data_IF_724387102729
#
_entry.id   IF_724387102729
#
_cell.length_a   1.000
_cell.length_b   1.000
_cell.length_c   1.000
_cell.angle_alpha   90.00
_cell.angle_beta   90.00
_cell.angle_gamma   90.00
#
_symmetry.space_group_name_H-M   'P 1'
#
loop_
_entity.id
_entity.type
_entity.pdbx_description
1 polymer ?
#
# COMPACT_ATOMS: atom_id res chain seq x y z
N UNK A 1 38.79 -83.89 13.80
CA UNK A 1 37.46 -83.39 14.41
C UNK A 1 37.45 -82.67 15.07
N UNK A 2 38.13 -81.83 16.36
CA UNK A 2 38.00 -80.79 16.83
C UNK A 2 37.90 -79.08 16.34
N UNK A 3 38.33 -79.26 15.37
CA UNK A 3 38.14 -78.10 14.66
C UNK A 3 37.04 -77.58 13.92
N UNK A 4 36.21 -78.49 13.20
CA UNK A 4 35.02 -78.34 12.88
C UNK A 4 33.86 -78.00 13.74
N UNK A 5 33.95 -78.22 15.43
CA UNK A 5 33.25 -77.77 16.04
C UNK A 5 33.29 -76.42 16.40
N UNK A 6 34.49 -75.90 16.70
CA UNK A 6 34.13 -74.74 17.00
C UNK A 6 34.05 -73.76 15.29
N UNK A 7 34.02 -73.91 14.77
CA UNK A 7 33.26 -72.63 13.52
C UNK A 7 32.16 -72.93 13.56
N UNK A 8 31.55 -74.50 13.80
CA UNK A 8 29.83 -74.07 14.01
C UNK A 8 29.50 -73.76 14.92
N UNK A 9 29.63 -73.52 16.27
CA UNK A 9 29.67 -73.18 17.76
C UNK A 9 30.05 -71.59 16.92
N UNK A 10 31.14 -70.91 16.48
CA UNK A 10 31.23 -69.62 16.38
C UNK A 10 30.14 -68.99 15.21
N UNK A 11 29.63 -69.97 14.29
CA UNK A 11 28.48 -69.52 13.42
C UNK A 11 26.94 -69.28 14.03
N UNK A 12 26.76 -70.00 14.84
CA UNK A 12 25.29 -69.73 15.71
C UNK A 12 25.70 -68.95 16.43
N UNK A 13 26.95 -68.53 17.32
CA UNK A 13 26.91 -67.03 17.82
C UNK A 13 27.05 -65.71 16.72
N UNK A 14 27.27 -65.87 15.99
CA UNK A 14 26.91 -64.86 14.99
C UNK A 14 25.56 -64.61 13.94
N UNK A 15 24.89 -65.53 14.27
CA UNK A 15 23.14 -65.28 14.02
C UNK A 15 22.56 -65.02 15.29
N UNK A 16 22.87 -64.83 16.26
CA UNK A 16 22.10 -64.95 17.80
C UNK A 16 22.30 -63.56 18.03
N UNK A 17 23.34 -63.24 17.50
CA UNK A 17 23.78 -61.39 17.95
C UNK A 17 23.14 -60.03 16.86
N UNK A 18 22.30 -60.84 16.03
CA UNK A 18 21.36 -59.60 15.24
C UNK A 18 19.87 -59.31 15.78
N UNK A 19 19.85 -58.79 16.64
CA UNK A 19 18.72 -58.16 16.90
C UNK A 19 18.40 -57.23 15.97
N UNK A 20 17.17 -57.79 15.14
CA UNK A 20 16.56 -56.57 14.40
C UNK A 20 16.05 -55.26 14.97
N UNK A 21 16.96 -53.84 14.88
CA UNK A 21 17.22 -53.14 15.44
C UNK A 21 15.46 -52.70 14.88
N UNK A 22 14.16 -52.50 15.89
CA UNK A 22 13.13 -52.29 15.87
C UNK A 22 12.73 -50.62 15.29
N UNK A 23 13.94 -49.87 14.77
CA UNK A 23 13.89 -49.03 14.54
C UNK A 23 14.36 -48.38 13.10
N UNK A 24 14.34 -50.11 12.51
CA UNK A 24 14.44 -49.73 10.94
C UNK A 24 12.74 -50.20 10.79
N UNK A 25 12.26 -48.96 10.25
CA UNK A 25 10.78 -48.84 9.35
C UNK A 25 11.41 -50.36 8.15
N UNK A 26 10.39 -50.77 8.11
CA UNK A 26 10.59 -51.44 6.55
C UNK A 26 9.80 -50.76 6.15
N UNK A 27 10.42 -49.23 5.15
CA UNK A 27 9.11 -48.44 4.26
C UNK A 27 9.15 -49.32 3.18
N UNK A 28 7.91 -49.42 3.18
CA UNK A 28 7.46 -50.57 2.05
C UNK A 28 7.85 -49.58 0.40
N UNK A 29 8.69 -50.11 0.07
CA UNK A 29 8.85 -49.17 -1.28
C UNK A 29 7.78 -48.55 -1.78
N UNK A 30 8.58 -46.82 -1.64
CA UNK A 30 7.55 -45.97 -2.12
C UNK A 30 6.93 -46.19 -3.50
N UNK A 31 5.84 -46.34 -3.54
CA UNK A 31 5.21 -46.67 -5.29
C UNK A 31 5.70 -46.05 -5.62
N UNK A 32 6.15 -46.33 -7.06
CA UNK A 32 7.45 -45.75 -8.11
C UNK A 32 6.69 -44.51 -8.28
N UNK A 33 7.29 -43.37 -8.43
CA UNK A 33 6.69 -41.86 -8.39
C UNK A 33 5.66 -41.94 -9.24
N UNK A 34 4.60 -41.33 -8.80
CA UNK A 34 3.46 -41.22 -9.35
C UNK A 34 3.45 -40.64 -10.32
N UNK A 35 2.82 -41.08 -11.81
CA UNK A 35 3.05 -40.13 -13.07
C UNK A 35 2.72 -38.69 -12.85
N UNK A 36 4.09 -37.75 -12.79
CA UNK A 36 3.86 -36.63 -12.80
C UNK A 36 3.13 -36.44 -13.98
N UNK A 37 1.22 -36.09 -13.00
CA UNK A 37 0.27 -35.77 -13.76
C UNK A 37 0.72 -34.29 -14.32
N UNK A 38 -0.02 -33.93 -15.51
CA UNK A 38 0.39 -32.78 -16.87
C UNK A 38 -0.73 -31.85 -15.91
N UNK A 39 -0.19 -30.33 -16.32
CA UNK A 39 -1.21 -29.16 -16.27
C UNK A 39 -2.27 -29.36 -17.07
N UNK A 40 -3.31 -29.48 -17.15
CA UNK A 40 -4.51 -29.00 -18.31
C UNK A 40 -5.49 -28.17 -18.75
N UNK A 41 -6.07 -27.94 -19.61
CA UNK A 41 -7.16 -27.28 -19.47
C UNK A 41 -8.33 -27.71 -18.35
N UNK A 42 -9.40 -26.41 -18.01
CA UNK A 42 -10.26 -27.25 -16.99
C UNK A 42 -11.28 -27.74 -17.54
N UNK A 43 -11.43 -27.10 -19.18
CA UNK A 43 -12.09 -28.31 -20.10
C UNK A 43 -12.26 -29.40 -20.29
N UNK A 44 -10.77 -30.10 -20.19
CA UNK A 44 -10.62 -30.97 -20.17
C UNK A 44 -10.81 -32.08 -18.71
N UNK A 45 -11.30 -31.98 -17.69
CA UNK A 45 -11.53 -32.48 -16.24
C UNK A 45 -13.08 -31.81 -16.10
N UNK A 46 -13.15 -30.87 -16.61
CA UNK A 46 -14.88 -30.38 -16.21
C UNK A 46 -15.67 -30.87 -17.22
N UNK A 47 -17.25 -31.45 -17.21
CA UNK A 47 -18.02 -31.42 -18.33
C UNK A 47 -18.95 -30.37 -18.69
N UNK A 48 -18.78 -29.39 -17.25
CA UNK A 48 -19.69 -28.18 -17.58
C UNK A 48 -19.21 -27.61 -15.87
N UNK A 49 -19.92 -26.14 -15.42
CA UNK A 49 -20.27 -25.82 -14.77
C UNK A 49 -21.20 -24.65 -14.83
N UNK A 50 -22.30 -24.49 -13.42
CA UNK A 50 -23.28 -23.78 -13.56
C UNK A 50 -23.05 -23.10 -12.45
N UNK A 51 -24.28 -22.00 -12.41
CA UNK A 51 -23.76 -21.06 -11.35
C UNK A 51 -25.57 -20.45 -10.98
N UNK A 52 -26.17 -20.53 -10.10
CA UNK A 52 -27.44 -20.73 -9.95
C UNK A 52 -27.59 -18.93 -9.86
N UNK A 53 -28.36 -18.82 -10.73
CA UNK A 53 -28.96 -17.38 -11.23
C UNK A 53 -28.23 -16.21 -12.00
N UNK A 54 -27.11 -17.23 -12.31
CA UNK A 54 -26.03 -16.64 -13.47
C UNK A 54 -27.10 -16.50 -14.81
N UNK A 55 -26.88 -15.27 -15.84
CA UNK A 55 -27.30 -15.15 -16.88
C UNK A 55 -26.21 -15.72 -17.89
N UNK A 56 -25.11 -15.65 -17.98
CA UNK A 56 -23.89 -16.45 -18.43
C UNK A 56 -22.80 -17.26 -18.27
N UNK A 57 -21.94 -17.96 -18.54
CA UNK A 57 -21.19 -18.69 -18.17
C UNK A 57 -20.43 -18.26 -19.55
N UNK A 58 -19.00 -18.36 -19.92
CA UNK A 58 -18.10 -18.57 -20.70
C UNK A 58 -16.52 -19.28 -20.30
N UNK A 59 -16.24 -19.49 -20.62
CA UNK A 59 -14.83 -20.41 -20.23
C UNK A 59 -14.25 -19.51 -21.58
N UNK A 60 -12.52 -19.02 -20.43
CA UNK A 60 -11.31 -17.96 -21.45
C UNK A 60 -10.58 -19.27 -21.21
N UNK A 61 -10.06 -19.54 -22.47
CA UNK A 61 -9.39 -20.64 -22.88
C UNK A 61 -7.85 -20.11 -22.86
N UNK A 62 -7.40 -19.30 -22.56
CA UNK A 62 -6.23 -18.30 -22.37
C UNK A 62 -5.36 -18.23 -21.20
N UNK A 63 -6.59 -17.93 -20.23
CA UNK A 63 -6.20 -17.77 -18.82
C UNK A 63 -6.79 -19.09 -17.85
N UNK A 64 -7.63 -20.28 -18.65
CA UNK A 64 -7.76 -21.34 -18.31
C UNK A 64 -8.69 -20.61 -16.87
N UNK A 65 -9.83 -20.07 -16.88
CA UNK A 65 -10.60 -19.34 -16.48
C UNK A 65 -12.06 -19.26 -16.82
N UNK A 66 -13.22 -19.04 -15.98
CA UNK A 66 -14.74 -18.94 -16.02
C UNK A 66 -15.01 -17.65 -15.80
N UNK A 67 -15.70 -17.01 -16.35
CA UNK A 67 -16.75 -15.43 -16.58
C UNK A 67 -17.75 -16.08 -16.13
N UNK A 68 -18.62 -15.85 -15.00
CA UNK A 68 -19.85 -15.65 -14.75
C UNK A 68 -20.40 -14.58 -14.75
N UNK A 69 -21.55 -14.36 -15.23
CA UNK A 69 -22.13 -12.81 -15.33
C UNK A 69 -23.35 -13.20 -15.07
N UNK A 70 -23.94 -12.57 -13.62
CA UNK A 70 -25.37 -11.94 -13.12
C UNK A 70 -25.97 -11.47 -13.48
N UNK A 71 -27.21 -11.37 -13.89
CA UNK A 71 -28.29 -9.83 -14.27
C UNK A 71 -28.35 -8.83 -13.11
N UNK A 72 -28.30 -7.44 -12.99
CA UNK A 72 -28.37 -6.84 -12.15
C UNK A 72 -29.20 -6.94 -11.23
N UNK A 73 -30.50 -8.02 -11.33
CA UNK A 73 -31.06 -8.06 -10.01
C UNK A 73 -30.87 -8.87 -9.17
N UNK A 74 -29.61 -9.49 -9.75
CA UNK A 74 -29.36 -10.74 -8.49
C UNK A 74 -28.72 -9.96 -7.37
N UNK A 75 -29.31 -10.40 -6.07
CA UNK A 75 -28.83 -9.56 -4.84
C UNK A 75 -28.17 -10.91 -4.03
N UNK A 76 -27.47 -11.82 -4.05
CA UNK A 76 -27.23 -12.69 -2.93
C UNK A 76 -25.74 -12.25 -2.73
N UNK A 77 -25.24 -12.52 -1.86
CA UNK A 77 -23.14 -12.02 -1.36
C UNK A 77 -22.67 -13.18 -1.71
N UNK A 78 -23.36 -14.69 -1.72
CA UNK A 78 -22.97 -15.69 -2.41
C UNK A 78 -23.22 -16.52 -3.48
N UNK A 79 -22.51 -16.87 -4.48
CA UNK A 79 -22.38 -17.53 -5.70
C UNK A 79 -22.70 -19.12 -5.10
N UNK A 80 -23.69 -19.97 -5.69
CA UNK A 80 -23.65 -21.54 -4.90
C UNK A 80 -23.11 -21.76 -6.60
N UNK A 81 -21.89 -22.79 -6.71
CA UNK A 81 -21.42 -23.26 -7.80
C UNK A 81 -21.07 -24.75 -8.05
N UNK A 82 -22.11 -25.16 -9.07
CA UNK A 82 -22.23 -26.47 -9.24
C UNK A 82 -21.20 -26.87 -10.69
N UNK A 83 -20.67 -28.45 -9.99
CA UNK A 83 -19.12 -28.58 -11.02
C UNK A 83 -19.68 -30.25 -11.29
N UNK A 84 -20.05 -30.10 -12.91
CA UNK A 84 -20.49 -31.71 -13.41
C UNK A 84 -19.33 -32.06 -13.90
N UNK A 85 -17.75 -33.30 -12.96
CA UNK A 85 -16.91 -33.14 -13.07
C UNK A 85 -16.74 -34.78 -13.91
N UNK A 86 -15.60 -34.92 -14.71
CA UNK A 86 -15.17 -36.30 -15.46
C UNK A 86 -15.39 -37.13 -14.59
N UNK A 87 -15.71 -38.56 -15.32
CA UNK A 87 -15.06 -39.93 -14.22
C UNK A 87 -13.46 -39.92 -13.72
N UNK A 88 -13.56 -40.28 -12.51
CA UNK A 88 -12.49 -40.13 -11.87
C UNK A 88 -12.13 -38.97 -12.08
N UNK A 89 -12.41 -37.95 -11.69
CA UNK A 89 -11.98 -36.35 -11.57
C UNK A 89 -12.76 -36.22 -10.01
N UNK A 90 -11.73 -35.35 -9.28
CA UNK A 90 -12.01 -34.49 -7.35
C UNK A 90 -11.39 -33.41 -7.72
N UNK A 91 -12.09 -32.57 -6.79
CA UNK A 91 -12.11 -31.29 -6.30
C UNK A 91 -11.29 -30.77 -5.26
N UNK A 92 -10.45 -29.95 -5.18
CA UNK A 92 -10.11 -29.44 -3.58
C UNK A 92 -10.20 -27.85 -3.67
N UNK A 93 -10.50 -27.63 -2.48
CA UNK A 93 -11.49 -26.41 -2.48
C UNK A 93 -11.34 -26.28 -0.99
N UNK A 94 -10.86 -25.14 0.05
CA UNK A 94 -10.30 -24.67 0.81
C UNK A 94 -9.54 -25.27 2.37
N UNK A 95 -9.89 -26.91 1.54
CA UNK A 95 -9.00 -28.11 2.78
C UNK A 95 -7.68 -28.80 1.25
N UNK A 96 -7.41 -29.51 2.43
CA UNK A 96 -6.16 -30.38 1.67
C UNK A 96 -6.46 -30.96 1.00
N UNK A 97 -7.68 -31.91 1.22
CA UNK A 97 -8.32 -32.83 0.99
C UNK A 97 -8.91 -32.64 -0.64
N UNK A 98 -9.01 -33.96 -1.34
CA UNK A 98 -9.60 -34.26 -2.77
C UNK A 98 -11.35 -34.82 -2.41
N UNK A 99 -12.13 -33.89 -2.80
CA UNK A 99 -13.16 -34.37 -2.33
C UNK A 99 -14.33 -34.65 -3.56
N UNK A 100 -15.39 -35.81 -3.50
CA UNK A 100 -15.90 -35.46 -4.29
C UNK A 100 -17.58 -34.47 -4.35
N UNK A 101 -17.22 -33.68 -3.97
CA UNK A 101 -18.37 -32.70 -3.35
C UNK A 101 -18.32 -31.86 -4.92
N UNK A 102 -19.62 -31.20 -5.29
CA UNK A 102 -19.97 -30.71 -6.14
C UNK A 102 -20.16 -29.42 -6.46
N UNK A 103 -20.43 -29.07 -5.33
CA UNK A 103 -21.21 -27.83 -4.87
C UNK A 103 -20.62 -27.03 -4.00
N UNK A 104 -20.23 -25.76 -4.58
CA UNK A 104 -19.38 -24.66 -3.50
C UNK A 104 -20.36 -23.56 -3.17
N UNK A 105 -20.10 -22.95 -2.10
CA UNK A 105 -20.71 -21.87 -2.07
C UNK A 105 -19.64 -20.88 -1.68
N UNK A 106 -20.01 -19.71 -2.61
CA UNK A 106 -18.62 -18.90 -2.48
C UNK A 106 -19.42 -17.42 -1.92
N UNK A 107 -18.55 -16.50 -1.23
CA UNK A 107 -18.64 -15.23 -1.17
C UNK A 107 -17.26 -14.68 -1.92
N UNK A 108 -18.12 -14.33 -3.16
CA UNK A 108 -17.85 -13.44 -4.11
C UNK A 108 -17.96 -11.74 -4.42
N UNK A 109 -18.64 -11.15 -3.45
CA UNK A 109 -18.22 -9.77 -3.36
C UNK A 109 -17.04 -8.91 -3.21
N UNK A 110 -16.32 -8.19 -3.54
CA UNK A 110 -14.68 -7.96 -3.11
C UNK A 110 -13.95 -8.71 -2.79
N UNK A 111 -14.27 -10.03 -2.89
CA UNK A 111 -13.24 -11.11 -2.84
C UNK A 111 -12.58 -11.49 -3.92
N UNK A 112 -11.20 -11.65 -3.89
CA UNK A 112 -10.61 -12.79 -4.82
C UNK A 112 -11.54 -13.59 -5.90
N UNK A 113 -11.15 -13.93 -7.06
CA UNK A 113 -11.42 -14.82 -7.88
C UNK A 113 -11.96 -16.45 -7.21
N UNK A 114 -13.00 -17.08 -7.26
CA UNK A 114 -13.15 -18.74 -6.87
C UNK A 114 -11.77 -19.54 -7.42
N UNK A 115 -10.71 -19.85 -6.37
CA UNK A 115 -10.03 -20.38 -6.64
C UNK A 115 -9.95 -22.11 -6.52
N UNK A 116 -9.29 -23.35 -7.11
CA UNK A 116 -9.52 -24.53 -6.76
C UNK A 116 -8.76 -25.29 -7.43
N UNK A 117 -8.32 -26.78 -6.75
CA UNK A 117 -8.11 -27.62 -7.91
C UNK A 117 -8.81 -28.44 -8.29
N UNK A 118 -8.52 -28.82 -9.60
CA UNK A 118 -9.37 -30.65 -10.68
C UNK A 118 -8.12 -31.27 -10.54
N UNK A 119 -8.40 -32.56 -10.42
CA UNK A 119 -7.28 -33.67 -10.44
C UNK A 119 -7.97 -35.23 -10.83
N UNK A 120 -7.79 -35.41 -12.16
CA UNK A 120 -8.02 -36.62 -12.12
C UNK A 120 -6.51 -37.60 -11.57
N UNK A 121 -7.83 -38.89 -10.85
CA UNK A 121 -6.97 -39.83 -10.33
C UNK A 121 -6.41 -41.17 -11.12
N UNK A 122 -6.62 -40.94 -12.32
CA UNK A 122 -5.76 -42.24 -12.95
C UNK A 122 -4.71 -42.03 -13.71
N UNK A 123 -4.60 -40.75 -14.08
CA UNK A 123 -3.73 -40.30 -14.68
C UNK A 123 -2.49 -39.03 -14.29
N UNK A 124 -3.26 -38.90 -12.73
CA UNK A 124 -2.94 -37.36 -11.99
C UNK A 124 -2.47 -36.26 -12.63
N UNK A 125 -3.21 -36.30 -13.82
CA UNK A 125 -3.60 -34.65 -14.51
C UNK A 125 -4.10 -34.24 -13.59
N UNK A 126 -3.80 -32.21 -13.53
CA UNK A 126 -4.40 -31.46 -12.94
C UNK A 126 -4.89 -30.38 -13.52
N UNK A 127 -5.51 -29.28 -12.74
CA UNK A 127 -6.08 -28.15 -13.61
C UNK A 127 -6.30 -26.48 -12.28
N UNK A 128 -5.90 -26.01 -12.40
CA UNK A 128 -6.11 -24.56 -11.77
C UNK A 128 -7.30 -23.53 -12.40
N UNK A 129 -8.15 -23.69 -12.13
CA UNK A 129 -9.28 -22.76 -12.73
C UNK A 129 -9.98 -21.69 -11.62
N UNK A 130 -9.91 -20.29 -12.18
CA UNK A 130 -10.51 -19.25 -11.55
C UNK A 130 -11.43 -19.19 -12.00
N UNK A 131 -12.72 -18.87 -11.19
CA UNK A 131 -14.23 -18.88 -11.37
C UNK A 131 -14.09 -17.13 -10.84
N UNK A 132 -14.58 -16.42 -12.05
CA UNK A 132 -14.69 -14.85 -11.78
C UNK A 132 -16.21 -14.49 -11.73
N UNK A 133 -16.30 -13.62 -10.94
CA UNK A 133 -17.92 -13.45 -11.14
C UNK A 133 -18.15 -11.53 -11.59
N UNK A 134 -19.37 -11.46 -11.72
CA UNK A 134 -19.32 -10.58 -12.31
C UNK A 134 -21.30 -9.65 -12.83
N UNK A 135 -21.32 -8.39 -12.68
CA UNK A 135 -22.95 -8.24 -13.26
C UNK A 135 -22.88 -7.86 -15.06
N UNK A 136 -24.02 -8.22 -15.66
CA UNK A 136 -24.57 -7.56 -16.77
C UNK A 136 -25.17 -6.76 -16.44
N UNK A 137 -25.49 -6.17 -17.70
CA UNK A 137 -26.28 -4.53 -17.91
C UNK A 137 -26.02 -3.23 -17.65
N UNK A 138 -26.42 -2.52 -17.42
CA UNK A 138 -26.01 -1.14 -16.41
C UNK A 138 -25.66 -0.91 -15.41
N UNK A 139 -24.98 -0.41 -15.10
CA UNK A 139 -24.88 -0.39 -13.63
C UNK A 139 -25.22 1.20 -12.88
N UNK A 140 -25.65 1.30 -11.72
CA UNK A 140 -26.41 2.15 -11.17
C UNK A 140 -25.15 2.91 -10.50
N UNK A 141 -24.71 4.18 -11.31
CA UNK A 141 -23.94 5.27 -10.93
C UNK A 141 -24.66 6.50 -10.77
N UNK A 142 -24.72 7.35 -9.96
CA UNK A 142 -25.42 8.67 -9.38
C UNK A 142 -23.83 9.70 -9.63
N UNK A 143 -23.86 10.47 -10.52
CA UNK A 143 -22.78 12.08 -10.97
C UNK A 143 -23.89 12.86 -9.96
N UNK A 144 -23.21 12.91 -8.15
CA UNK A 144 -23.19 13.93 -7.37
C UNK A 144 -23.38 15.51 -7.85
N UNK A 145 -22.05 15.71 -8.59
CA UNK A 145 -21.94 17.55 -9.18
C UNK A 145 -21.51 17.20 -10.18
N UNK A 146 -21.37 17.92 -11.54
CA UNK A 146 -21.15 18.17 -12.69
C UNK A 146 -19.85 19.18 -12.80
N UNK A 147 -19.75 20.09 -12.23
CA UNK A 147 -18.16 20.78 -12.02
C UNK A 147 -17.67 20.25 -10.43
N UNK A 148 -16.35 19.55 -11.29
CA UNK A 148 -15.77 18.70 -10.38
C UNK A 148 -14.08 19.28 -10.28
N UNK A 149 -13.85 19.59 -9.21
CA UNK A 149 -11.98 20.65 -8.25
C UNK A 149 -11.05 19.51 -8.92
N UNK A 150 -10.50 20.01 -9.42
CA UNK A 150 -9.42 19.64 -10.11
C UNK A 150 -7.68 19.69 -9.23
N UNK A 151 -7.20 19.40 -8.07
CA UNK A 151 -6.51 20.18 -7.27
C UNK A 151 -5.03 19.39 -7.52
N UNK A 152 -4.78 18.02 -7.57
CA UNK A 152 -3.87 17.26 -8.14
C UNK A 152 -3.83 16.30 -9.91
N UNK A 153 -2.85 15.71 -9.17
CA UNK A 153 -2.66 14.32 -10.29
C UNK A 153 -3.82 13.00 -9.97
N UNK A 154 -4.90 12.98 -9.11
CA UNK A 154 -5.84 12.31 -8.96
C UNK A 154 -6.76 13.43 -9.05
N UNK A 155 -7.78 12.64 -9.79
CA UNK A 155 -9.05 13.49 -9.99
C UNK A 155 -10.36 13.18 -9.04
N UNK A 156 -10.05 13.26 -8.20
CA UNK A 156 -11.30 12.83 -7.34
C UNK A 156 -12.96 12.99 -8.04
N UNK A 157 -13.98 12.07 -8.32
CA UNK A 157 -14.84 11.91 -9.00
C UNK A 157 -15.96 11.73 -8.02
N UNK A 158 -16.58 12.44 -8.20
CA UNK A 158 -18.04 12.87 -7.05
C UNK A 158 -19.42 11.52 -7.65
N UNK A 159 -19.21 10.58 -7.97
CA UNK A 159 -19.65 9.26 -7.92
C UNK A 159 -20.37 8.64 -6.57
N UNK A 160 -21.78 8.51 -6.58
CA UNK A 160 -22.24 7.56 -5.61
C UNK A 160 -22.41 6.39 -6.19
N UNK A 161 -22.05 5.33 -6.10
CA UNK A 161 -21.86 3.75 -6.87
C UNK A 161 -22.76 3.11 -6.03
N UNK A 162 -24.24 3.25 -6.36
CA UNK A 162 -25.16 1.71 -6.04
C UNK A 162 -24.66 0.65 -6.92
N UNK A 163 -23.44 0.38 -7.65
CA UNK A 163 -22.92 -0.88 -8.03
C UNK A 163 -22.93 -2.16 -7.57
N UNK A 164 -23.53 -2.99 -8.04
CA UNK A 164 -23.23 -4.40 -7.51
C UNK A 164 -21.57 -4.98 -8.19
N UNK A 165 -21.32 -5.35 -7.12
CA UNK A 165 -19.68 -5.59 -7.05
C UNK A 165 -19.11 -7.05 -7.54
N UNK A 166 -19.03 -7.85 -8.00
CA UNK A 166 -18.69 -8.74 -8.69
C UNK A 166 -17.17 -9.55 -7.60
N UNK A 167 -16.41 -10.19 -8.11
CA UNK A 167 -14.88 -10.72 -7.45
C UNK A 167 -13.81 -9.64 -7.88
N UNK A 168 -12.75 -9.32 -7.24
CA UNK A 168 -12.00 -8.41 -7.96
C UNK A 168 -10.69 -9.31 -7.79
N UNK A 169 -9.71 -9.40 -9.18
CA UNK A 169 -10.63 -8.92 -9.88
C UNK A 169 -11.71 -9.23 -10.93
N UNK A 170 -12.74 -8.76 -11.70
CA UNK A 170 -13.63 -9.26 -12.39
C UNK A 170 -13.59 -10.31 -13.39
N UNK A 171 -12.45 -9.86 -13.77
CA UNK A 171 -11.99 -10.93 -15.19
C UNK A 171 -10.43 -11.04 -14.60
N UNK A 172 -9.70 -12.42 -15.83
CA UNK A 172 -8.24 -12.11 -16.11
C UNK A 172 -7.67 -10.90 -16.80
N UNK A 173 -6.94 -10.06 -16.42
CA UNK A 173 -6.38 -9.13 -16.76
C UNK A 173 -7.05 -7.87 -16.92
N UNK A 174 -8.05 -8.12 -15.69
CA UNK A 174 -8.79 -7.03 -15.45
C UNK A 174 -8.71 -5.66 -14.46
N UNK A 175 -7.68 -4.80 -14.33
CA UNK A 175 -7.00 -4.17 -13.48
C UNK A 175 -8.19 -2.91 -12.57
N UNK A 176 -10.01 -3.10 -13.08
CA UNK A 176 -10.74 -1.93 -12.87
C UNK A 176 -11.28 -1.01 -14.07
N UNK A 177 -12.05 -0.62 -13.66
CA UNK A 177 -13.33 -0.10 -14.61
C UNK A 177 -12.45 1.10 -15.47
N UNK A 178 -12.73 1.42 -16.78
CA UNK A 178 -12.53 1.64 -17.49
C UNK A 178 -12.86 3.18 -17.52
N UNK A 179 -12.48 4.11 -17.60
CA UNK A 179 -12.98 5.98 -17.55
C UNK A 179 -12.65 6.57 -18.63
N UNK A 180 -13.50 7.09 -19.70
CA UNK A 180 -13.19 7.70 -20.79
C UNK A 180 -13.51 9.09 -20.76
N UNK A 181 -12.86 10.48 -20.80
CA UNK A 181 -13.18 11.84 -20.84
C UNK A 181 -12.72 12.67 -22.07
N UNK A 182 -14.20 12.80 -22.85
CA UNK A 182 -14.08 13.46 -23.84
C UNK A 182 -14.36 14.97 -24.05
N UNK A 183 -13.81 15.79 -24.52
CA UNK A 183 -14.28 16.98 -24.92
C UNK A 183 -14.51 16.93 -26.05
N UNK A 184 -15.70 17.42 -26.51
CA UNK A 184 -16.24 17.50 -27.59
C UNK A 184 -16.21 18.59 -28.39
N UNK A 185 -15.68 19.20 -27.73
CA UNK A 185 -15.53 20.34 -29.00
C UNK A 185 -14.14 20.84 -29.72
N UNK A 186 -12.85 20.19 -29.32
CA UNK A 186 -11.99 19.84 -30.15
C UNK A 186 -11.74 17.86 -30.25
N UNK A 187 -12.38 17.52 -29.60
CA UNK A 187 -12.45 16.14 -29.96
C UNK A 187 -11.38 15.43 -28.89
N UNK A 188 -10.68 16.10 -28.48
CA UNK A 188 -9.46 15.24 -26.99
C UNK A 188 -10.22 14.81 -26.31
N UNK A 189 -9.81 13.28 -26.60
CA UNK A 189 -10.48 12.22 -25.80
C UNK A 189 -8.96 11.26 -25.30
N UNK A 190 -9.31 11.30 -23.64
CA UNK A 190 -8.69 10.63 -22.75
C UNK A 190 -8.84 9.43 -22.06
N UNK A 191 -8.74 8.36 -21.75
CA UNK A 191 -8.61 7.19 -21.25
C UNK A 191 -7.92 7.12 -19.62
N UNK A 192 -8.24 6.19 -18.94
CA UNK A 192 -8.07 6.10 -17.11
C UNK A 192 -8.31 4.68 -16.48
N UNK A 193 -7.53 3.82 -16.15
CA UNK A 193 -8.39 3.11 -14.70
C UNK A 193 -8.99 4.05 -13.85
N UNK A 194 -10.12 3.63 -13.59
CA UNK A 194 -10.87 4.03 -12.57
C UNK A 194 -10.51 3.20 -10.64
N UNK A 195 -10.00 3.89 -10.03
CA UNK A 195 -10.17 3.04 -8.70
C UNK A 195 -10.78 3.27 -7.68
N UNK A 196 -12.27 2.16 -7.97
CA UNK A 196 -13.37 1.90 -7.05
C UNK A 196 -13.24 1.93 -5.72
N UNK A 197 -11.89 1.99 -5.09
CA UNK A 197 -11.95 1.99 -3.40
C UNK A 197 -11.35 3.40 -2.88
N UNK A 198 -10.71 4.05 -3.82
CA UNK A 198 -10.50 5.07 -4.07
C UNK A 198 -11.22 6.16 -5.28
N UNK A 199 -12.49 6.84 -5.33
CA UNK A 199 -13.08 7.03 -6.68
C UNK A 199 -12.36 8.02 -7.39
N UNK A 200 -11.21 7.95 -7.87
CA UNK A 200 -10.17 9.13 -8.54
C UNK A 200 -9.65 8.16 -10.02
N UNK A 201 -9.17 9.11 -10.68
CA UNK A 201 -8.87 8.71 -11.74
C UNK A 201 -7.28 9.61 -12.19
N UNK A 202 -6.25 9.01 -12.75
CA UNK A 202 -5.00 9.83 -13.26
C UNK A 202 -5.29 10.01 -14.76
N UNK A 203 -5.19 11.30 -15.17
CA UNK A 203 -5.72 12.00 -16.27
C UNK A 203 -3.94 12.56 -16.81
N UNK A 204 -3.30 12.08 -17.57
CA UNK A 204 -1.91 12.62 -18.30
C UNK A 204 -2.13 14.43 -18.85
N UNK A 205 -3.65 14.08 -19.50
CA UNK A 205 -3.58 15.42 -20.67
C UNK A 205 -4.89 16.65 -19.60
N UNK A 206 -4.66 16.22 -18.47
CA UNK A 206 -5.57 17.02 -17.04
C UNK A 206 -6.29 18.69 -17.39
N UNK A 207 -4.32 19.30 -17.99
CA UNK A 207 -4.49 20.69 -18.16
C UNK A 207 -5.61 21.13 -19.56
N UNK A 208 -5.70 19.85 -20.51
CA UNK A 208 -6.18 20.14 -21.61
C UNK A 208 -7.43 19.94 -21.23
N UNK A 209 -8.20 19.34 -20.50
CA UNK A 209 -9.54 18.97 -20.38
C UNK A 209 -9.74 20.00 -19.13
N UNK A 210 -9.26 20.92 -18.51
CA UNK A 210 -9.76 21.63 -17.29
C UNK A 210 -10.21 22.77 -18.40
N UNK A 211 -10.94 22.53 -18.97
CA UNK A 211 -12.03 24.21 -19.84
C UNK A 211 -13.29 24.38 -19.78
N UNK A 212 -13.78 25.23 -19.74
CA UNK A 212 -14.88 25.97 -19.57
C UNK A 212 -16.39 24.89 -20.12
N UNK A 213 -15.93 24.24 -21.40
CA UNK A 213 -16.42 23.58 -22.35
C UNK A 213 -16.81 22.38 -21.35
N UNK A 214 -18.34 21.69 -21.88
CA UNK A 214 -18.60 21.07 -21.06
C UNK A 214 -17.97 19.50 -21.88
N UNK A 215 -17.70 18.41 -21.17
CA UNK A 215 -16.86 17.25 -21.04
C UNK A 215 -18.30 16.20 -21.30
N UNK A 216 -17.77 15.10 -21.72
CA UNK A 216 -18.57 13.66 -21.43
C UNK A 216 -18.04 12.81 -20.93
N UNK A 217 -18.23 12.18 -20.10
CA UNK A 217 -17.93 10.96 -19.11
C UNK A 217 -18.15 9.67 -19.33
N UNK A 218 -17.29 8.67 -19.99
CA UNK A 218 -18.11 7.32 -19.98
C UNK A 218 -16.98 5.98 -19.20
N UNK A 219 -18.03 5.12 -18.53
CA UNK A 219 -17.14 3.94 -17.37
C UNK A 219 -17.81 3.13 -17.61
N UNK A 220 -16.91 2.19 -18.23
CA UNK A 220 -17.08 1.05 -18.53
C UNK A 220 -16.43 0.09 -17.76
N UNK A 221 -17.49 -0.84 -16.81
CA UNK A 221 -16.95 -1.66 -15.92
C UNK A 221 -17.17 -3.11 -17.42
N UNK A 222 -16.19 -4.11 -16.49
CA UNK A 222 -16.26 -5.93 -17.50
C UNK A 222 -17.04 -6.10 -17.62
N UNK A 223 -17.63 -6.19 -19.09
CA UNK A 223 -18.67 -7.20 -19.70
C UNK A 223 -20.41 -6.19 -19.03
N UNK A 224 -20.17 -5.12 -18.78
CA UNK A 224 -21.17 -3.91 -18.26
C UNK A 224 -21.91 -3.33 -19.93
N UNK A 225 -22.45 -2.39 -19.64
CA UNK A 225 -23.11 -1.36 -20.79
C UNK A 225 -22.01 -0.06 -19.71
N UNK A 226 -21.94 0.59 -21.00
CA UNK A 226 -21.29 2.01 -20.31
C UNK A 226 -22.04 2.84 -19.70
N UNK A 227 -21.99 3.56 -18.60
CA UNK A 227 -22.22 4.84 -18.27
C UNK A 227 -22.13 6.11 -18.56
N UNK A 228 -22.92 6.59 -19.82
CA UNK A 228 -22.49 8.08 -19.48
C UNK A 228 -23.26 9.19 -19.10
N UNK A 229 -22.43 10.11 -18.89
CA UNK A 229 -22.33 11.51 -18.24
C UNK A 229 -21.89 12.85 -19.01
N UNK A 230 -22.73 13.62 -19.03
CA UNK A 230 -22.79 14.72 -20.06
C UNK A 230 -22.90 16.12 -19.30
N UNK A 231 -22.05 17.18 -19.86
CA UNK A 231 -22.06 18.41 -19.39
C UNK A 231 -21.22 18.78 -18.16
N UNK A 232 -20.14 17.66 -17.69
CA UNK A 232 -18.83 17.57 -16.88
C UNK A 232 -18.25 18.89 -17.09
N UNK A 233 -17.73 19.64 -16.29
CA UNK A 233 -16.70 20.63 -16.15
C UNK A 233 -15.05 20.17 -14.82
N UNK A 234 -14.30 20.09 -15.32
CA UNK A 234 -13.26 20.25 -14.78
C UNK A 234 -12.40 21.53 -14.38
N UNK A 235 -12.67 22.03 -13.42
CA UNK A 235 -12.17 23.12 -12.79
C UNK A 235 -11.14 23.36 -12.09
N UNK A 236 -10.36 23.78 -12.57
CA UNK A 236 -9.13 23.86 -11.41
C UNK A 236 -9.03 24.38 -10.49
N UNK A 237 -9.06 24.40 -8.97
CA UNK A 237 -9.13 24.35 -8.01
C UNK A 237 -7.63 24.66 -7.32
N UNK A 238 -7.71 25.45 -6.23
CA UNK A 238 -6.12 25.84 -5.72
C UNK A 238 -5.41 24.47 -5.37
N UNK A 239 -4.36 24.18 -5.97
CA UNK A 239 -3.78 22.86 -6.07
C UNK A 239 -3.07 22.83 -4.65
N UNK A 240 -2.72 21.39 -4.58
CA UNK A 240 -2.52 20.99 -2.90
C UNK A 240 -0.79 20.38 -3.39
N UNK A 241 -0.39 20.42 -2.43
CA UNK A 241 1.52 20.04 -2.21
C UNK A 241 1.02 18.87 -1.06
N UNK A 242 1.72 17.83 -1.89
CA UNK A 242 1.64 16.45 -0.69
C UNK A 242 3.04 16.57 -0.56
N UNK A 243 3.50 16.52 0.95
CA UNK A 243 4.59 16.31 1.35
C UNK A 243 5.05 14.63 1.20
N UNK A 244 5.01 14.36 -0.01
CA UNK A 244 5.35 12.42 0.34
C UNK A 244 6.44 12.23 1.03
N UNK A 245 6.33 10.94 1.84
CA UNK A 245 7.04 10.07 2.54
C UNK A 245 8.75 9.83 1.87
N UNK A 246 8.69 9.16 0.75
CA UNK A 246 9.97 8.92 -0.24
C UNK A 246 10.34 10.49 -0.80
N UNK A 247 10.35 11.79 -0.80
CA UNK A 247 11.28 13.04 -0.57
C UNK A 247 12.17 12.30 0.36
N UNK A 248 13.72 13.03 -0.18
CA UNK A 248 14.58 12.71 1.10
C UNK A 248 14.12 14.17 2.30
N UNK A 249 14.41 13.29 3.45
CA UNK A 249 14.30 14.81 4.35
C UNK A 249 15.50 15.29 4.72
N UNK A 250 16.90 15.23 4.67
CA UNK A 250 18.25 15.69 4.39
C UNK A 250 18.36 16.49 2.92
N UNK A 251 18.47 17.45 3.00
CA UNK A 251 19.35 18.23 2.10
C UNK A 251 20.29 18.54 2.43
N UNK A 252 20.99 18.69 1.15
CA UNK A 252 22.88 19.63 1.21
C UNK A 252 22.45 20.76 0.36
N UNK A 253 22.74 21.76 -0.19
CA UNK A 253 23.20 23.03 -0.51
C UNK A 253 23.32 22.97 -1.50
N UNK A 254 23.51 21.57 -2.57
CA UNK A 254 23.71 21.33 -3.84
C UNK A 254 22.55 20.77 -4.80
N UNK A 255 21.57 20.46 -3.56
CA UNK A 255 20.31 20.12 -3.52
C UNK A 255 19.28 20.79 -4.20
N UNK A 256 18.26 20.09 -4.95
CA UNK A 256 16.70 20.93 -5.28
C UNK A 256 15.47 20.18 -4.29
N UNK A 257 15.08 21.16 -3.59
CA UNK A 257 13.72 21.14 -3.06
C UNK A 257 12.94 20.72 -4.27
N UNK A 258 12.43 19.69 -4.03
CA UNK A 258 10.74 19.32 -4.36
C UNK A 258 9.95 19.73 -4.27
N UNK A 259 8.07 19.64 -4.79
CA UNK A 259 7.21 19.53 -3.75
C UNK A 259 5.99 18.87 -5.08
N UNK A 260 5.43 18.03 -4.62
CA UNK A 260 4.48 17.37 -5.45
C UNK A 260 2.98 17.16 -5.42
N UNK A 261 2.25 17.17 -6.18
CA UNK A 261 0.79 16.92 -5.77
C UNK A 261 0.24 17.52 -6.63
N UNK A 262 0.11 18.97 -7.32
CA UNK A 262 -0.77 19.72 -7.14
C UNK A 262 -1.01 19.34 -8.95
N UNK A 263 -2.37 20.16 -9.54
CA UNK A 263 -2.33 21.09 -10.84
C UNK A 263 -1.84 22.60 -10.89
N UNK A 264 -0.63 22.62 -10.65
CA UNK A 264 0.30 24.03 -11.30
C UNK A 264 0.34 24.25 -12.41
N UNK A 265 -0.19 25.65 -12.33
CA UNK A 265 -0.06 26.60 -14.25
C UNK A 265 1.38 27.64 -13.78
N UNK A 266 2.10 27.77 -15.15
CA UNK A 266 2.43 28.40 -15.90
C UNK A 266 2.61 29.87 -15.62
N UNK A 267 1.34 30.42 -15.71
CA UNK A 267 0.78 31.70 -15.00
C UNK A 267 0.66 32.09 -14.14
N UNK A 268 1.09 31.11 -12.98
CA UNK A 268 1.30 31.28 -11.79
C UNK A 268 1.80 31.57 -11.05
N UNK A 269 2.08 32.45 -9.76
CA UNK A 269 3.23 32.82 -9.16
C UNK A 269 3.41 31.72 -7.74
N UNK A 270 4.67 30.99 -7.14
CA UNK A 270 4.49 30.00 -6.31
C UNK A 270 5.75 30.91 -5.49
N UNK A 271 6.11 30.93 -4.23
CA UNK A 271 6.86 30.55 -3.20
C UNK A 271 6.47 29.57 -2.31
N UNK A 272 7.84 29.46 -1.62
CA UNK A 272 8.24 28.29 -0.32
C UNK A 272 8.74 29.59 0.79
N UNK A 273 7.90 29.67 1.67
CA UNK A 273 8.22 30.02 3.61
C UNK A 273 9.00 29.13 4.29
N UNK A 274 10.43 29.54 4.44
CA UNK A 274 10.95 28.64 5.05
C UNK A 274 11.18 29.08 6.72
N UNK A 275 11.12 28.11 7.51
CA UNK A 275 10.18 28.73 9.13
C UNK A 275 10.98 27.97 9.80
N UNK A 276 11.29 27.99 11.29
CA UNK A 276 11.58 27.31 12.38
C UNK A 276 12.50 28.13 13.60
N UNK A 277 12.49 27.35 14.94
CA UNK A 277 12.92 27.92 16.21
C UNK A 277 14.46 28.33 15.96
N UNK A 278 15.28 27.92 14.71
CA UNK A 278 16.82 27.89 14.41
C UNK A 278 16.65 29.88 13.81
N UNK A 279 15.82 30.01 13.18
CA UNK A 279 15.56 31.21 12.75
C UNK A 279 14.96 32.50 13.16
N UNK A 280 15.48 33.57 12.90
CA UNK A 280 14.96 35.08 13.47
C UNK A 280 14.24 35.30 13.03
N UNK A 281 13.38 35.26 11.35
CA UNK A 281 12.40 35.37 10.85
C UNK A 281 12.29 34.27 9.72
N UNK A 282 11.42 34.19 9.62
CA UNK A 282 10.87 33.20 8.04
C UNK A 282 11.29 33.83 6.72
N UNK A 283 12.00 32.91 6.02
CA UNK A 283 12.42 33.47 4.60
C UNK A 283 11.87 33.10 3.51
N UNK A 284 10.80 33.91 2.76
CA UNK A 284 10.43 33.70 1.58
C UNK A 284 10.85 33.49 0.10
N UNK A 285 11.18 32.70 -0.47
CA UNK A 285 11.67 32.19 -1.86
C UNK A 285 10.62 31.96 -3.05
N UNK A 286 10.67 32.45 -4.14
CA UNK A 286 10.57 32.28 -5.43
C UNK A 286 10.83 30.96 -5.79
N UNK A 287 9.72 29.84 -6.17
CA UNK A 287 9.80 28.23 -6.29
C UNK A 287 9.10 28.27 -8.15
N UNK A 288 9.93 27.51 -8.66
CA UNK A 288 9.66 27.71 -10.23
C UNK A 288 8.14 26.23 -10.57
N UNK A 289 7.73 26.25 -11.34
CA UNK A 289 7.06 24.91 -11.72
C UNK A 289 7.85 24.13 -13.05
N UNK A 290 7.82 23.16 -12.55
CA UNK A 290 9.02 22.39 -13.40
C UNK A 290 7.95 21.68 -14.58
N UNK A 291 6.79 21.02 -14.09
CA UNK A 291 5.57 20.66 -14.97
C UNK A 291 4.32 20.79 -13.99
N UNK A 292 3.17 20.28 -14.34
CA UNK A 292 1.61 20.75 -14.03
C UNK A 292 1.57 19.44 -12.55
N UNK A 293 2.78 19.01 -12.27
CA UNK A 293 2.59 18.11 -11.04
C UNK A 293 3.86 18.46 -10.11
N UNK A 294 4.78 19.69 -10.47
CA UNK A 294 5.93 19.43 -9.47
C UNK A 294 6.52 21.24 -9.19
N UNK A 295 6.66 21.67 -8.06
CA UNK A 295 7.00 22.59 -8.03
C UNK A 295 8.41 22.38 -7.65
N UNK A 296 9.49 23.43 -7.87
CA UNK A 296 10.97 23.15 -8.01
C UNK A 296 11.75 24.36 -7.29
N UNK A 297 12.39 24.31 -6.24
CA UNK A 297 13.34 25.13 -6.13
C UNK A 297 14.98 24.67 -6.01
N UNK A 298 15.43 25.38 -7.38
CA UNK A 298 17.24 25.32 -7.61
C UNK A 298 18.13 25.83 -6.42
N UNK A 299 18.82 25.17 -6.10
CA UNK A 299 20.18 26.16 -5.23
C UNK A 299 19.27 26.79 -3.53
N UNK A 300 19.17 25.64 -2.76
CA UNK A 300 19.26 26.81 -1.51
C UNK A 300 20.31 28.01 -1.18
N UNK A 301 19.73 29.06 -0.75
CA UNK A 301 20.50 30.51 -0.36
C UNK A 301 21.76 29.70 0.81
N UNK A 302 22.63 30.09 0.13
CA UNK A 302 23.79 30.25 0.96
C UNK A 302 23.86 31.09 2.60
N UNK A 303 23.12 31.32 2.81
CA UNK A 303 22.81 32.21 3.86
C UNK A 303 22.07 31.44 4.95
N UNK A 304 20.91 30.64 4.59
CA UNK A 304 20.29 29.75 5.21
C UNK A 304 21.05 29.12 6.03
N UNK A 305 21.09 29.12 7.41
CA UNK A 305 22.06 27.85 8.57
C UNK A 305 21.44 26.69 7.88
N UNK A 306 22.26 25.81 8.80
CA UNK A 306 21.88 24.02 8.16
C UNK A 306 21.17 24.01 9.89
N UNK A 307 19.73 23.27 9.74
CA UNK A 307 19.36 22.69 10.67
C UNK A 307 17.64 22.59 9.94
N UNK A 308 16.75 22.17 11.00
CA UNK A 308 15.47 21.71 10.43
C UNK A 308 14.52 22.66 10.44
N UNK A 309 13.75 22.59 9.50
CA UNK A 309 12.55 23.43 9.29
C UNK A 309 11.43 22.86 8.30
N UNK A 310 10.65 23.48 8.73
CA UNK A 310 8.91 24.14 7.85
C UNK A 310 9.16 24.72 6.58
N UNK A 311 8.97 24.13 5.96
CA UNK A 311 8.39 24.33 4.20
C UNK A 311 6.78 24.80 4.15
N UNK A 312 6.50 26.16 3.58
CA UNK A 312 5.40 26.02 3.39
C UNK A 312 5.29 26.73 1.88
N UNK A 313 4.46 25.84 0.99
CA UNK A 313 4.12 26.72 -0.49
C UNK A 313 3.57 27.35 -0.61
N UNK A 314 2.67 28.22 -1.26
CA UNK A 314 1.53 29.13 -1.76
C UNK A 314 1.44 29.21 -3.16
N UNK A 315 0.51 29.22 -3.70
CA UNK A 315 0.08 29.89 -4.63
C UNK A 315 -0.11 31.39 -4.31
N UNK A 316 0.33 32.24 -4.60
CA UNK A 316 0.03 33.84 -4.21
C UNK A 316 -0.07 34.15 -2.55
N UNK A 317 -1.02 34.59 -1.65
CA UNK A 317 -0.95 34.18 -0.80
C UNK A 317 -1.70 33.06 -0.12
N UNK A 318 -2.37 31.98 -0.91
CA UNK A 318 -2.88 30.84 -0.64
C UNK A 318 -1.94 29.38 -0.34
N UNK A 319 -2.04 29.18 1.12
CA UNK A 319 -1.29 27.99 1.27
C UNK A 319 -1.73 26.48 0.62
N UNK A 320 -0.68 26.25 -0.20
CA UNK A 320 -1.11 24.63 -0.60
C UNK A 320 -0.46 23.66 -0.42
N UNK A 321 0.68 23.81 1.16
CA UNK A 321 0.95 22.68 1.60
C UNK A 321 1.76 22.90 2.02
N UNK A 322 2.26 21.95 3.36
CA UNK A 322 3.43 21.83 4.12
C UNK A 322 4.45 21.23 4.04
N UNK A 323 5.65 20.71 4.35
CA UNK A 323 6.82 19.51 4.67
C UNK A 323 7.94 20.06 5.56
N UNK A 324 8.39 18.92 6.10
CA UNK A 324 9.74 19.28 6.73
C UNK A 324 10.87 18.83 6.51
N UNK A 325 11.32 19.45 6.43
CA UNK A 325 13.28 19.37 5.98
C UNK A 325 14.20 19.29 6.70
N UNK A 326 14.89 18.61 6.91
CA UNK A 326 16.77 18.97 7.47
C UNK A 326 17.71 19.37 6.58
N UNK A 327 18.47 20.40 6.68
CA UNK A 327 19.31 21.40 5.65
C UNK A 327 20.60 21.09 6.16
N UNK A 328 21.60 19.88 5.70
CA UNK A 328 22.58 20.06 6.50
C UNK A 328 23.86 18.75 5.24
N UNK A 329 24.52 18.28 6.08
CA UNK A 329 25.51 16.93 5.67
C UNK A 329 24.34 15.73 5.48
N UNK A 330 25.32 15.34 4.13
CA UNK A 330 24.43 13.35 4.45
C UNK A 330 25.14 12.97 5.87
N UNK A 331 24.12 12.01 6.37
CA UNK A 331 23.60 10.99 7.41
C UNK A 331 23.71 12.37 9.34
N UNK A 332 23.78 13.94 8.77
CA UNK A 332 23.47 14.15 10.20
C UNK A 332 22.54 13.89 10.88
N UNK A 333 22.65 13.41 12.45
CA UNK A 333 21.83 13.34 13.33
C UNK A 333 21.13 14.11 13.25
N UNK A 334 19.69 14.06 12.94
CA UNK A 334 18.49 15.08 13.10
C UNK A 334 17.26 14.17 13.76
N UNK A 335 16.16 14.93 13.81
CA UNK A 335 15.00 14.59 14.30
C UNK A 335 14.27 15.10 12.91
N UNK A 336 13.50 13.60 12.18
CA UNK A 336 12.75 13.92 11.03
C UNK A 336 11.39 14.26 11.42
N UNK A 337 10.87 13.74 12.65
CA UNK A 337 9.38 13.93 12.86
C UNK A 337 9.06 13.66 14.82
N UNK A 338 7.94 14.88 15.18
CA UNK A 338 7.56 14.65 16.18
C UNK A 338 6.46 14.55 16.09
N UNK A 339 5.25 13.12 16.94
CA UNK A 339 4.01 13.42 16.91
C UNK A 339 3.30 12.91 18.28
N UNK A 340 2.23 13.61 18.01
CA UNK A 340 1.23 12.36 19.08
C UNK A 340 0.17 11.54 18.24
N UNK A 341 -0.25 10.31 18.71
CA UNK A 341 -1.35 9.18 18.57
C UNK A 341 -0.55 8.88 17.94
N UNK A 342 -1.65 7.73 17.02
CA UNK A 342 -1.22 6.46 16.49
C UNK A 342 0.25 6.46 15.87
N UNK A 343 1.00 5.11 15.78
CA UNK A 343 2.27 4.82 15.21
C UNK A 343 2.09 4.69 14.25
N UNK A 344 1.02 4.54 13.70
CA UNK A 344 0.75 4.43 12.02
C UNK A 344 1.13 5.85 11.28
N UNK A 345 1.18 7.27 12.06
CA UNK A 345 1.63 8.39 11.76
C UNK A 345 2.87 8.45 11.43
N UNK A 346 4.08 7.49 11.80
CA UNK A 346 5.17 7.49 11.64
C UNK A 346 5.88 7.28 10.12
N UNK A 347 4.83 7.15 8.95
CA UNK A 347 5.37 7.37 7.36
C UNK A 347 5.12 8.87 7.29
N UNK A 348 4.54 9.56 8.03
CA UNK A 348 4.42 10.84 7.96
C UNK A 348 5.17 12.25 8.39
N UNK A 349 5.53 12.58 8.23
CA UNK A 349 6.44 13.90 8.76
C UNK A 349 5.74 15.01 9.23
N UNK A 350 5.31 15.43 10.61
CA UNK A 350 4.60 16.56 11.44
C UNK A 350 5.23 17.89 10.55
N UNK A 351 3.97 18.58 10.12
CA UNK A 351 3.83 19.85 9.77
C UNK A 351 3.62 21.00 10.94
N UNK A 352 3.13 20.36 11.79
CA UNK A 352 1.93 21.49 12.81
C UNK A 352 2.89 21.78 14.19
N UNK A 353 2.75 22.42 15.07
CA UNK A 353 3.27 22.45 15.95
C UNK A 353 2.29 21.60 17.07
N UNK A 354 3.21 21.04 18.20
CA UNK A 354 2.58 19.79 19.02
C UNK A 354 2.22 20.97 20.17
N UNK A 355 1.14 20.68 20.89
CA UNK A 355 0.83 20.68 22.29
C UNK A 355 0.30 19.62 23.35
N UNK A 356 1.21 19.48 24.35
CA UNK A 356 0.76 18.01 24.76
C UNK A 356 0.70 18.53 26.67
N UNK A 357 -0.27 17.88 27.37
CA UNK A 357 -0.61 17.83 28.57
C UNK A 357 0.60 17.06 29.14
N UNK A 358 0.93 17.47 30.82
CA UNK A 358 1.75 16.79 31.60
C UNK A 358 1.18 14.84 31.15
N UNK A 359 2.27 13.79 31.63
CA UNK A 359 2.02 12.79 31.39
C UNK A 359 1.33 12.42 30.11
N UNK A 360 1.43 13.12 28.88
CA UNK A 360 0.85 12.94 27.71
C UNK A 360 2.03 12.20 26.81
N UNK A 361 1.70 10.93 26.58
CA UNK A 361 2.83 10.10 25.19
C UNK A 361 3.09 10.30 23.81
N UNK A 362 3.97 10.78 23.39
CA UNK A 362 4.14 10.92 21.72
C UNK A 362 5.76 10.35 21.06
N UNK A 363 5.48 10.51 20.23
CA UNK A 363 7.29 9.85 19.43
C UNK A 363 7.81 10.56 18.52
N UNK A 364 9.15 10.15 18.86
CA UNK A 364 9.53 10.83 17.55
C UNK A 364 10.73 9.91 16.61
N UNK A 365 11.02 10.62 15.56
CA UNK A 365 11.28 9.68 14.47
C UNK A 365 12.83 9.98 13.87
N UNK A 366 13.79 9.73 14.62
CA UNK A 366 15.41 10.06 14.59
C UNK A 366 16.02 9.91 12.75
N UNK A 367 16.23 10.58 12.27
CA UNK A 367 17.27 10.46 11.26
C UNK A 367 18.58 10.12 11.38
N UNK A 368 19.23 9.73 10.70
CA UNK A 368 19.12 8.18 9.81
C UNK A 368 18.19 7.72 10.65
N UNK A 369 17.54 7.03 9.80
CA UNK A 369 16.22 5.96 10.61
C UNK A 369 17.24 4.56 10.08
N UNK A 370 17.11 3.64 11.40
CA UNK A 370 17.39 2.49 11.58
C UNK A 370 16.51 1.44 11.00
N UNK A 371 16.40 0.83 10.02
CA UNK A 371 16.12 -0.20 9.37
C UNK A 371 16.47 -1.25 9.64
N UNK A 372 15.51 -2.61 9.91
CA UNK A 372 16.21 -4.03 10.56
C UNK A 372 15.41 -4.98 9.57
N UNK A 373 16.00 -6.21 8.76
CA UNK A 373 15.20 -6.94 8.35
C UNK A 373 14.49 -7.92 9.71
N UNK A 374 13.16 -8.69 9.82
CA UNK A 374 12.74 -9.25 10.67
C UNK A 374 13.28 -10.05 11.53
N UNK A 375 14.68 -10.20 11.71
CA UNK A 375 15.31 -11.24 12.22
C UNK A 375 16.55 -10.63 13.09
N UNK A 376 16.92 -8.72 12.73
CA UNK A 376 18.05 -8.41 13.63
C UNK A 376 16.59 -7.22 14.80
N UNK A 377 16.80 -7.49 16.20
CA UNK A 377 16.02 -6.64 17.19
C UNK A 377 16.78 -5.35 17.22
N UNK A 378 15.92 -4.19 17.48
CA UNK A 378 15.94 -3.50 17.50
C UNK A 378 16.24 -2.90 18.66
N UNK A 379 17.17 -1.83 19.68
CA UNK A 379 17.72 -1.69 20.54
C UNK A 379 17.54 -0.07 20.80
N UNK A 380 16.93 -0.13 21.99
CA UNK A 380 16.55 1.42 22.47
C UNK A 380 17.70 2.65 23.00
N UNK A 381 18.97 1.74 22.93
CA UNK A 381 20.60 2.77 23.14
C UNK A 381 20.55 2.93 21.48
N UNK A 382 19.75 2.81 21.02
CA UNK A 382 20.43 3.79 19.31
C UNK A 382 19.60 4.67 19.01
N UNK A 383 18.34 4.76 19.66
CA UNK A 383 17.25 6.17 19.78
C UNK A 383 18.32 7.25 20.47
N UNK A 384 17.76 8.70 20.29
CA UNK A 384 18.35 10.11 20.69
C UNK A 384 17.53 10.04 22.11
N UNK A 385 18.14 10.38 23.28
CA UNK A 385 16.96 11.04 24.10
C UNK A 385 16.84 12.34 23.56
N UNK A 386 15.59 13.00 24.09
CA UNK A 386 14.66 14.29 23.84
C UNK A 386 15.34 15.16 24.87
N UNK A 387 16.14 16.69 24.74
CA UNK A 387 16.50 17.56 25.46
C UNK A 387 15.29 18.50 25.10
N UNK A 388 14.65 18.75 25.89
CA UNK A 388 13.49 19.90 25.63
C UNK A 388 14.32 21.24 26.62
N UNK A 389 14.35 22.16 26.20
CA UNK A 389 14.86 23.35 27.05
C UNK A 389 13.82 24.58 27.06
N UNK A 390 13.76 25.00 27.56
CA UNK A 390 12.63 26.48 28.09
C UNK A 390 13.91 26.91 28.67
N UNK A 391 13.46 29.00 28.89
CA UNK A 391 14.16 29.82 29.98
C UNK A 391 13.86 29.31 30.98
N UNK A 392 13.04 28.38 31.54
CA UNK A 392 13.34 28.15 33.13
C UNK A 392 13.59 26.78 33.37
N UNK A 393 13.44 25.86 32.43
CA UNK A 393 14.22 24.53 33.01
C UNK A 393 14.33 23.72 31.63
N UNK A 394 15.33 23.06 31.54
CA UNK A 394 15.79 22.13 30.69
C UNK A 394 15.73 20.57 31.38
N UNK A 395 14.92 19.61 30.46
CA UNK A 395 14.95 18.30 30.93
C UNK A 395 15.20 17.28 29.60
N UNK A 396 15.67 16.18 30.45
CA UNK A 396 16.24 15.09 29.56
C UNK A 396 15.06 13.45 29.48
N UNK A 397 14.30 13.82 28.53
CA UNK A 397 13.94 12.57 28.33
C UNK A 397 14.27 11.04 27.25
N UNK A 398 14.16 10.31 28.68
CA UNK A 398 14.53 8.97 28.03
C UNK A 398 13.66 7.72 26.48
N UNK A 399 14.01 7.61 25.92
CA UNK A 399 13.50 6.99 25.10
C UNK A 399 12.57 5.58 25.88
N UNK A 400 11.23 5.23 25.18
CA UNK A 400 11.19 3.93 25.11
C UNK A 400 11.15 3.28 23.33
N UNK A 401 11.27 1.89 23.27
CA UNK A 401 11.45 1.45 22.06
C UNK A 401 10.13 1.73 21.84
N UNK A 402 9.47 2.02 20.35
CA UNK A 402 8.38 1.80 19.58
C UNK A 402 8.99 1.50 18.13
N UNK A 403 8.45 0.17 17.87
CA UNK A 403 8.67 -0.87 16.76
C UNK A 403 7.26 -0.14 15.33
N UNK A 404 7.34 0.33 14.56
CA UNK A 404 6.55 0.23 13.67
C UNK A 404 7.20 -0.91 12.37
N UNK A 405 5.61 -1.41 12.05
CA UNK A 405 5.66 -2.67 10.81
C UNK A 405 4.96 -1.89 9.54
N UNK A 406 5.74 -1.93 8.84
CA UNK A 406 5.43 -1.01 7.30
C UNK A 406 5.24 -2.80 6.32
N UNK A 407 3.55 -3.05 6.73
CA UNK A 407 3.87 -4.47 6.27
C UNK A 407 3.25 -4.32 4.80
N UNK A 408 3.42 -3.33 4.06
CA UNK A 408 3.39 -3.35 2.54
C UNK A 408 4.66 -3.34 1.57
N UNK A 409 5.84 -2.91 2.70
CA UNK A 409 7.47 -2.56 2.16
C UNK A 409 7.89 -3.62 3.01
N UNK A 410 7.02 -4.93 3.88
CA UNK A 410 7.80 -5.54 4.48
C UNK A 410 9.43 -5.64 5.46
N UNK A 411 9.48 -4.07 5.72
CA UNK A 411 10.14 -3.39 6.39
C UNK A 411 9.41 -3.03 8.23
N UNK A 412 10.39 -2.70 8.93
CA UNK A 412 10.35 -2.49 10.35
C UNK A 412 11.49 -1.44 10.59
N UNK A 413 11.55 -0.20 11.34
CA UNK A 413 11.60 0.57 11.88
C UNK A 413 11.64 0.66 13.45
N UNK A 414 12.35 1.70 14.30
CA UNK A 414 12.86 1.69 15.54
C UNK A 414 12.17 3.46 15.61
N UNK A 415 11.34 3.61 16.53
CA UNK A 415 10.93 4.95 16.62
C UNK A 415 10.97 5.35 18.37
N UNK A 416 11.74 6.44 18.94
CA UNK A 416 11.27 6.37 20.26
C UNK A 416 10.01 7.23 20.45
N UNK A 417 9.61 6.43 21.43
CA UNK A 417 8.13 7.09 22.49
C UNK A 417 9.26 7.45 23.84
N UNK A 418 8.31 8.84 23.79
CA UNK A 418 8.48 9.71 25.00
C UNK A 418 7.26 10.04 25.70
N UNK A 419 7.63 10.50 26.92
CA UNK A 419 6.54 10.92 28.05
C UNK A 419 6.92 12.08 29.04
N UNK A 420 5.66 13.44 28.63
CA UNK A 420 6.61 14.90 29.04
C UNK A 420 5.82 14.11 30.46
N UNK A 421 7.02 14.78 31.37
CA UNK A 421 6.87 14.24 32.78
C UNK A 421 6.00 15.36 33.77
N UNK A 422 5.05 15.09 34.68
CA UNK A 422 4.44 15.52 35.24
C UNK A 422 4.23 17.00 35.98
N UNK A 423 5.89 17.09 36.17
CA UNK A 423 6.62 18.20 36.93
C UNK A 423 6.89 19.23 36.01
N UNK A 424 6.90 19.25 34.46
CA UNK A 424 7.11 19.83 33.64
C UNK A 424 6.65 21.03 33.37
N UNK A 425 7.15 22.33 34.02
CA UNK A 425 7.02 23.42 33.76
C UNK A 425 5.95 23.49 32.75
N UNK A 426 4.71 24.61 32.78
CA UNK A 426 3.98 24.79 31.41
C UNK A 426 4.76 25.83 30.53
N UNK A 427 5.13 25.69 28.99
CA UNK A 427 5.18 26.82 28.43
C UNK A 427 5.93 25.91 27.01
N UNK A 428 7.11 26.87 25.91
CA UNK A 428 7.44 26.53 25.07
C UNK A 428 8.70 25.51 25.25
N UNK A 429 9.40 24.77 24.50
CA UNK A 429 10.58 24.09 24.90
C UNK A 429 10.92 23.51 23.51
N UNK A 430 12.21 24.32 23.33
CA UNK A 430 13.26 23.72 22.47
C UNK A 430 13.20 22.14 22.15
N UNK A 431 13.45 21.85 21.12
CA UNK A 431 13.53 20.00 21.57
C UNK A 431 14.88 20.10 20.47
N UNK A 432 16.08 19.03 21.05
CA UNK A 432 17.13 18.87 20.27
C UNK A 432 17.60 16.93 20.55
N UNK A 433 17.59 15.85 19.94
CA UNK A 433 17.94 15.00 19.92
C UNK A 433 19.75 14.61 20.68
N UNK A 434 19.87 13.77 21.52
CA UNK A 434 20.96 13.95 21.85
C UNK A 434 21.38 12.63 21.76
N UNK A 435 22.22 11.68 20.89
CA UNK A 435 22.52 10.54 20.29
C UNK A 435 23.10 9.79 21.04
N UNK A 436 23.43 8.62 21.10
CA UNK A 436 24.13 7.91 21.21
C UNK A 436 25.67 8.27 21.82
N UNK A 437 25.83 8.35 20.77
CA UNK A 437 27.64 8.87 20.16
C UNK A 437 27.51 10.00 20.98
N UNK A 438 26.89 10.79 21.38
CA UNK A 438 26.67 12.62 22.19
C UNK A 438 27.20 13.30 21.57
N UNK A 439 26.29 13.13 20.28
CA UNK A 439 26.01 14.03 19.02
C UNK A 439 24.82 14.79 19.53
N UNK A 440 24.85 16.14 19.51
CA UNK A 440 23.26 16.49 19.97
C UNK A 440 23.32 17.04 18.24
N UNK A 441 21.41 17.18 18.00
CA UNK A 441 21.14 17.58 16.58
C UNK A 441 20.87 18.74 17.05
N UNK A 442 20.99 19.67 15.61
CA UNK A 442 20.10 20.86 15.59
C UNK A 442 18.73 21.09 16.44
N UNK A 443 18.30 22.13 17.00
CA UNK A 443 16.67 21.45 17.00
C UNK A 443 15.95 21.39 16.18
N UNK A 444 14.35 21.11 16.37
CA UNK A 444 13.81 20.80 15.96
C UNK A 444 13.07 21.75 15.18
N UNK A 445 12.10 21.71 14.18
CA UNK A 445 12.00 23.27 13.47
C UNK A 445 10.79 23.70 14.16
N UNK A 446 10.26 22.76 14.87
CA UNK A 446 8.65 23.47 16.10
C UNK A 446 9.53 23.24 17.20
N UNK A 447 8.89 24.15 18.19
CA UNK A 447 8.76 24.08 19.37
C UNK A 447 7.83 22.91 19.86
N UNK A 448 7.60 22.65 21.03
CA UNK A 448 7.06 21.65 21.87
C UNK A 448 5.97 22.39 23.07
N UNK A 449 4.66 22.99 22.95
CA UNK A 449 4.02 23.92 23.82
C UNK A 449 3.65 22.65 24.97
N UNK A 450 4.09 22.75 26.21
CA UNK A 450 3.46 21.83 27.16
C UNK A 450 2.52 23.09 28.01
N UNK A 451 1.45 22.34 28.45
CA UNK A 451 0.12 22.91 29.22
C UNK A 451 0.29 22.44 30.58
#
# INVERSE_FOLDING_TARGET
MKKLLYVFVMSVCLLIGCKKDSRVLEIAPQPGPTAEGKMIAATELLKGLRVKGSEKITFDSLHNAYLVSFPQTYNASQAEVTFSMKPGVRLKYETNDLTTDSVINYNFQRTSPLYLTLQDLADNDFSYPYIYFNFSGTPDIELLQKEIAVNADAIKLPFKFNVKEGSSPAAPNFNGPFVKVTDKKNGLSEEAIFYVEDPSIYLANTLELTTNAPLTFEIKFFNQNPVVFEGIRFKRALPTVRAFTYFPFQYTRQDTIKAMGGFFLPTEKYTMTISGVSLPAPVTLPVRMHDVHTLMRDKIPANLPDGSYLLSFYEKDQLLGKGAVHLGKADEKSLESIWKGDLNQSLDRNVEQLSFSKGDVFYAKPSPLMFTYPRVNFDVNHLPRLRLKSSEKTIDLVPELAVYNWGAAGVNFAVGKYTIPANTPSGDYIVTGIYPDKTVSKPYWSSIKVK
#
